data_IF_346379926033
#
_entry.id   IF_346379926033
#
_cell.length_a   1.000
_cell.length_b   1.000
_cell.length_c   1.000
_cell.angle_alpha   90.00
_cell.angle_beta   90.00
_cell.angle_gamma   90.00
#
_symmetry.space_group_name_H-M   'P 1'
#
loop_
_entity.id
_entity.type
_entity.pdbx_description
1 polymer ?
#
# COMPACT_ATOMS: atom_id res chain seq x y z
N UNK A 1 31.96 16.78 18.08
CA UNK A 1 30.29 16.75 18.64
C UNK A 1 29.75 15.65 17.44
N UNK A 2 29.31 14.52 17.77
CA UNK A 2 29.22 13.48 17.12
C UNK A 2 27.37 13.56 17.12
N UNK A 3 27.11 14.12 16.26
CA UNK A 3 25.46 14.25 15.95
C UNK A 3 24.87 12.75 15.83
N UNK A 4 24.36 12.18 17.00
CA UNK A 4 23.55 11.07 16.57
C UNK A 4 23.05 11.24 15.73
N UNK A 5 22.90 10.42 14.51
CA UNK A 5 21.95 10.62 13.38
C UNK A 5 21.11 10.13 14.00
N UNK A 6 19.71 10.77 14.09
CA UNK A 6 18.40 10.42 14.22
C UNK A 6 17.87 9.20 13.26
N UNK A 7 17.48 7.91 13.56
CA UNK A 7 17.05 7.16 13.10
C UNK A 7 16.02 7.50 12.38
N UNK A 8 15.70 7.24 10.59
CA UNK A 8 15.04 7.98 10.04
C UNK A 8 13.73 7.42 10.09
N UNK A 9 12.38 7.91 9.91
CA UNK A 9 10.43 7.89 10.14
C UNK A 9 10.50 7.43 9.06
N UNK A 10 9.91 6.23 8.81
CA UNK A 10 9.24 6.28 7.65
C UNK A 10 7.61 5.68 7.22
N UNK A 11 7.19 6.26 6.66
CA UNK A 11 5.79 6.32 6.25
C UNK A 11 5.44 5.03 5.29
N UNK A 12 4.08 4.29 5.46
CA UNK A 12 4.07 2.79 5.13
C UNK A 12 2.73 3.29 4.83
N UNK A 13 2.08 3.11 3.61
CA UNK A 13 0.44 3.88 3.08
C UNK A 13 0.52 2.03 2.27
N UNK A 14 -0.37 1.32 2.73
CA UNK A 14 -1.17 0.22 2.22
C UNK A 14 -2.56 -0.22 1.66
N UNK A 15 -2.78 -0.66 0.72
CA UNK A 15 -4.58 -0.73 0.23
C UNK A 15 -3.81 -2.29 -0.34
N UNK A 16 -5.55 -2.44 -0.63
CA UNK A 16 -5.59 -4.01 -1.46
C UNK A 16 -6.72 -3.91 -2.24
N UNK A 17 -6.70 -4.81 -2.86
CA UNK A 17 -7.67 -4.69 -4.45
C UNK A 17 -7.94 -6.46 -4.48
N UNK A 18 -9.60 -6.71 -4.51
CA UNK A 18 -10.52 -8.10 -5.05
C UNK A 18 -9.64 -9.16 -3.78
N UNK A 19 -9.87 -8.21 -2.25
CA UNK A 19 -9.42 -9.44 -1.44
C UNK A 19 -10.69 -9.91 -0.46
N UNK A 20 -11.95 -9.74 -1.47
CA UNK A 20 -12.89 -10.35 -0.58
C UNK A 20 -13.49 -11.58 -1.49
N UNK A 21 -14.47 -12.81 -1.05
CA UNK A 21 -14.63 -13.92 -1.89
C UNK A 21 -15.43 -13.92 -2.52
N UNK A 22 -16.61 -13.07 -2.08
CA UNK A 22 -17.69 -12.36 -3.56
C UNK A 22 -17.48 -11.68 -4.40
N UNK A 23 -16.09 -11.74 -4.63
CA UNK A 23 -15.88 -11.18 -5.95
C UNK A 23 -16.05 -11.18 -7.28
N UNK A 24 -15.58 -12.70 -7.14
CA UNK A 24 -15.23 -13.69 -8.63
C UNK A 24 -14.25 -13.33 -9.22
N UNK A 25 -13.34 -12.71 -8.64
CA UNK A 25 -11.75 -12.39 -9.10
C UNK A 25 -10.96 -13.54 -8.58
N UNK A 26 -10.05 -13.94 -9.26
CA UNK A 26 -9.12 -15.32 -8.81
C UNK A 26 -7.98 -14.64 -8.12
N UNK A 27 -7.82 -13.61 -8.60
CA UNK A 27 -6.19 -12.27 -8.29
C UNK A 27 -6.76 -11.96 -7.04
N UNK A 28 -6.03 -11.50 -5.90
CA UNK A 28 -6.11 -10.55 -5.10
C UNK A 28 -4.37 -9.71 -5.09
N UNK A 29 -4.74 -8.26 -4.53
CA UNK A 29 -3.51 -7.75 -4.85
C UNK A 29 -3.08 -6.79 -3.91
N UNK A 30 -1.71 -6.39 -3.29
CA UNK A 30 -1.61 -5.84 -1.73
C UNK A 30 -0.65 -5.30 -2.73
N UNK A 31 -0.62 -3.79 -2.27
CA UNK A 31 0.35 -2.71 -2.12
C UNK A 31 0.77 -1.74 -1.41
N UNK A 32 1.93 -1.54 -0.93
CA UNK A 32 2.76 -0.32 0.08
C UNK A 32 3.53 0.41 -0.73
N UNK A 33 3.52 1.19 -0.54
CA UNK A 33 3.85 3.16 -1.08
C UNK A 33 4.46 3.45 0.32
N UNK A 34 6.12 3.75 0.26
CA UNK A 34 6.26 4.47 1.52
C UNK A 34 7.42 5.40 1.01
N UNK A 35 7.64 6.09 2.12
CA UNK A 35 8.87 7.11 1.75
C UNK A 35 9.10 8.03 3.48
N UNK A 36 10.09 8.68 3.16
CA UNK A 36 10.37 9.41 4.64
C UNK A 36 9.73 10.29 5.38
N UNK A 37 9.31 10.32 6.17
CA UNK A 37 8.17 11.64 6.59
C UNK A 37 8.44 12.85 6.13
N UNK A 38 9.48 13.56 6.44
CA UNK A 38 10.14 14.50 5.91
C UNK A 38 9.74 14.86 4.43
N UNK A 39 9.34 13.84 3.86
CA UNK A 39 9.29 14.29 2.33
C UNK A 39 7.82 13.78 1.99
N UNK A 40 7.18 13.86 3.11
CA UNK A 40 5.72 13.71 2.62
C UNK A 40 4.97 14.83 2.28
N UNK A 41 5.40 15.87 3.18
CA UNK A 41 4.63 16.99 2.85
C UNK A 41 5.05 17.69 0.82
N UNK A 42 6.18 17.51 0.79
CA UNK A 42 7.01 17.77 -0.92
C UNK A 42 6.13 16.64 -1.70
N UNK A 43 6.32 15.52 -1.39
CA UNK A 43 5.84 14.78 -2.38
C UNK A 43 4.03 14.84 -2.46
N UNK A 44 3.29 15.11 -1.31
CA UNK A 44 1.95 15.81 -1.35
C UNK A 44 1.70 16.87 -1.90
N UNK A 45 2.85 18.03 -2.09
CA UNK A 45 2.24 19.40 -2.83
C UNK A 45 2.90 19.24 -4.42
N UNK A 46 3.81 18.65 -4.65
CA UNK A 46 3.97 18.29 -6.12
C UNK A 46 2.94 17.43 -6.83
N UNK A 47 2.14 16.14 -6.08
CA UNK A 47 1.21 15.44 -6.64
C UNK A 47 -0.01 15.98 -6.86
N UNK A 48 -0.17 17.37 -6.38
CA UNK A 48 -1.23 18.42 -6.12
C UNK A 48 -0.96 19.28 -7.15
N UNK A 49 -0.15 19.67 -7.51
CA UNK A 49 0.69 20.61 -8.45
C UNK A 49 0.29 19.89 -9.98
N UNK A 50 0.52 18.74 -9.70
CA UNK A 50 0.70 17.63 -11.06
C UNK A 50 -0.93 17.94 -11.55
N UNK A 51 -2.20 17.25 -10.25
CA UNK A 51 -3.20 17.34 -10.75
C UNK A 51 -3.79 18.29 -11.03
N UNK A 52 -2.85 20.08 -10.59
CA UNK A 52 -3.68 20.87 -11.10
C UNK A 52 -3.63 21.61 -12.65
N UNK A 53 -1.61 21.11 -13.15
CA UNK A 53 -1.34 21.11 -14.34
C UNK A 53 -2.54 20.38 -15.16
N UNK A 54 -2.92 19.42 -14.92
CA UNK A 54 -4.02 18.36 -15.88
C UNK A 54 -5.43 18.57 -15.49
N UNK A 55 -5.93 19.45 -14.56
CA UNK A 55 -7.08 19.98 -14.25
C UNK A 55 -7.84 18.67 -13.86
N UNK A 56 -7.20 17.75 -13.26
CA UNK A 56 -7.27 16.01 -12.82
C UNK A 56 -7.98 16.43 -11.13
N UNK A 57 -9.30 16.16 -11.01
CA UNK A 57 -10.11 16.47 -10.07
C UNK A 57 -10.32 14.83 -9.25
N UNK A 58 -10.36 14.95 -7.78
CA UNK A 58 -10.76 14.10 -7.16
C UNK A 58 -10.11 12.49 -7.15
N UNK A 59 -10.23 11.89 -7.08
CA UNK A 59 -9.11 10.55 -6.59
C UNK A 59 -9.13 9.46 -7.66
N UNK A 60 -7.35 9.56 -7.27
CA UNK A 60 -7.01 9.05 -8.53
C UNK A 60 -7.35 7.11 -8.71
N UNK A 61 -8.17 6.86 -9.73
CA UNK A 61 -8.56 5.19 -10.04
C UNK A 61 -8.33 4.99 -11.27
N UNK A 62 -8.04 3.88 -11.28
CA UNK A 62 -7.85 2.78 -12.75
C UNK A 62 -9.14 2.88 -13.46
N UNK A 63 -10.01 2.86 -13.22
CA UNK A 63 -11.46 2.77 -14.05
C UNK A 63 -11.82 4.14 -14.60
N UNK A 64 -10.85 5.36 -14.38
CA UNK A 64 -10.74 6.82 -15.03
C UNK A 64 -9.93 6.99 -15.81
N UNK A 65 -8.98 5.99 -16.22
CA UNK A 65 -7.80 6.04 -17.55
C UNK A 65 -8.93 6.24 -18.08
N UNK A 66 -8.40 6.95 -19.27
CA UNK A 66 -9.14 6.95 -20.44
C UNK A 66 -8.01 8.30 -21.87
N UNK A 67 -8.68 7.73 -23.04
CA UNK A 67 -8.00 8.46 -23.83
C UNK A 67 -7.36 10.07 -23.53
N UNK A 68 -8.80 10.92 -23.12
CA UNK A 68 -8.58 12.43 -23.25
C UNK A 68 -7.93 12.70 -21.81
N UNK A 69 -7.64 11.70 -20.62
CA UNK A 69 -6.53 11.54 -19.45
C UNK A 69 -5.36 10.84 -19.43
N UNK A 70 -4.81 10.35 -20.48
CA UNK A 70 -3.78 9.90 -20.75
C UNK A 70 -2.35 10.29 -20.60
N UNK A 71 -2.44 11.45 -20.64
CA UNK A 71 -1.57 12.75 -20.80
C UNK A 71 -0.98 12.60 -19.37
N UNK A 72 -1.76 12.84 -18.40
CA UNK A 72 -2.25 13.40 -16.81
C UNK A 72 -1.47 11.70 -16.58
N UNK A 73 -1.78 10.73 -16.58
CA UNK A 73 -1.32 9.42 -16.04
C UNK A 73 -0.56 8.77 -16.83
N UNK A 74 0.57 9.38 -17.56
CA UNK A 74 2.17 8.97 -18.17
C UNK A 74 2.85 10.01 -17.38
N UNK A 75 2.28 11.16 -16.93
CA UNK A 75 2.88 12.72 -16.16
C UNK A 75 3.24 11.61 -14.80
N UNK A 76 2.07 11.28 -14.32
CA UNK A 76 1.81 10.50 -12.74
C UNK A 76 2.65 9.46 -12.69
N UNK A 77 2.64 8.70 -13.88
CA UNK A 77 4.07 7.76 -13.91
C UNK A 77 5.77 8.19 -13.81
N UNK A 78 5.40 8.46 -15.11
CA UNK A 78 7.06 9.64 -15.17
C UNK A 78 7.35 10.60 -13.92
N UNK A 79 6.48 11.11 -13.20
CA UNK A 79 7.14 11.94 -11.97
C UNK A 79 7.09 10.51 -10.55
N UNK A 80 6.52 9.91 -10.33
CA UNK A 80 6.44 9.05 -9.55
C UNK A 80 8.13 8.18 -9.57
N UNK A 81 8.22 7.77 -10.71
CA UNK A 81 9.50 6.88 -11.35
C UNK A 81 10.82 8.01 -10.71
N UNK A 82 10.51 9.41 -11.04
CA UNK A 82 11.66 10.54 -10.80
C UNK A 82 11.90 10.36 -9.08
N UNK A 83 11.00 10.17 -8.42
CA UNK A 83 11.18 10.78 -7.21
C UNK A 83 11.89 9.54 -6.02
N UNK A 84 12.71 9.50 -6.12
CA UNK A 84 14.27 8.53 -5.52
C UNK A 84 13.39 8.44 -4.22
N UNK A 85 12.95 9.08 -3.23
CA UNK A 85 12.68 8.63 -1.59
C UNK A 85 10.87 7.97 -1.84
N UNK A 86 10.62 7.82 -2.87
CA UNK A 86 9.02 7.67 -3.05
C UNK A 86 8.90 5.78 -3.53
N UNK A 87 8.99 4.93 -3.10
CA UNK A 87 9.14 3.01 -3.15
C UNK A 87 7.48 2.78 -3.22
N UNK A 88 7.75 1.60 -3.92
CA UNK A 88 6.12 0.72 -4.39
C UNK A 88 6.74 -0.29 -3.93
N UNK A 89 5.74 -1.26 -3.79
CA UNK A 89 5.76 -2.87 -3.50
C UNK A 89 4.59 -3.15 -3.45
N UNK A 90 4.00 -4.03 -4.61
CA UNK A 90 2.98 -5.20 -4.96
C UNK A 90 3.58 -6.40 -4.71
N UNK A 91 2.39 -7.26 -3.81
CA UNK A 91 2.31 -8.73 -3.74
C UNK A 91 1.07 -8.89 -4.59
N UNK A 92 0.99 -9.74 -5.22
CA UNK A 92 -0.07 -10.61 -6.29
C UNK A 92 -0.25 -12.43 -5.59
N UNK A 93 -1.20 -12.35 -5.76
CA UNK A 93 -1.84 -13.70 -5.63
C UNK A 93 -3.10 -14.19 -6.23
N UNK A 94 -1.94 -15.06 -6.74
CA UNK A 94 -2.52 -15.86 -8.01
C UNK A 94 -3.94 -16.95 -7.32
N UNK A 95 -4.88 -16.78 -8.47
CA UNK A 95 -6.23 -18.23 -8.02
C UNK A 95 -5.87 -18.58 -6.62
N UNK A 96 -6.45 -17.44 -5.68
CA UNK A 96 -7.11 -16.99 -4.33
C UNK A 96 -8.10 -17.88 -4.03
N UNK A 97 -8.87 -18.29 -4.89
CA UNK A 97 -9.87 -19.40 -4.70
C UNK A 97 -9.11 -20.70 -4.61
N UNK A 98 -8.19 -21.53 -4.94
CA UNK A 98 -7.53 -22.77 -4.85
C UNK A 98 -6.57 -22.89 -3.52
N UNK A 99 -6.93 -21.42 -2.69
CA UNK A 99 -5.92 -21.32 -1.46
C UNK A 99 -7.03 -22.43 -0.58
N UNK A 100 -6.69 -23.71 -0.42
CA UNK A 100 -7.27 -24.41 0.77
C UNK A 100 -6.88 -23.65 2.24
N UNK A 101 -8.04 -22.75 2.34
CA UNK A 101 -7.74 -22.35 4.02
C UNK A 101 -7.99 -23.00 4.91
N UNK A 102 -9.13 -24.12 4.57
CA UNK A 102 -9.45 -25.23 5.76
C UNK A 102 -7.77 -26.29 6.45
N UNK A 103 -7.29 -26.05 5.23
CA UNK A 103 -5.42 -26.39 5.86
C UNK A 103 -4.65 -25.61 6.56
N UNK A 104 -4.69 -24.51 5.69
CA UNK A 104 -3.27 -23.73 5.76
C UNK A 104 -4.06 -22.75 6.96
N UNK A 105 -5.46 -22.32 7.26
CA UNK A 105 -5.44 -21.16 7.71
C UNK A 105 -6.64 -21.38 8.97
N UNK A 106 -6.75 -22.32 9.03
CA UNK A 106 -7.56 -22.97 10.26
C UNK A 106 -9.41 -22.51 9.52
N UNK A 107 -9.70 -22.34 8.34
CA UNK A 107 -11.01 -21.60 8.06
C UNK A 107 -11.05 -19.91 7.77
N UNK A 108 -10.46 -19.72 8.74
CA UNK A 108 -9.98 -17.87 8.81
C UNK A 108 -9.42 -17.30 7.73
N UNK A 109 -10.23 -16.70 6.68
CA UNK A 109 -9.64 -15.69 6.01
C UNK A 109 -8.99 -14.20 6.22
N UNK A 110 -9.14 -14.22 7.68
CA UNK A 110 -8.62 -12.99 8.08
C UNK A 110 -7.37 -13.16 8.18
N UNK A 111 -6.97 -14.63 8.92
CA UNK A 111 -5.85 -15.01 8.86
C UNK A 111 -4.75 -15.24 8.09
N UNK A 112 -5.50 -14.99 6.57
CA UNK A 112 -4.71 -15.38 5.43
C UNK A 112 -4.38 -14.31 5.29
N UNK A 113 -5.03 -13.36 5.25
CA UNK A 113 -5.11 -12.03 4.78
C UNK A 113 -3.87 -11.15 5.70
N UNK A 114 -3.84 -11.34 6.68
CA UNK A 114 -3.34 -10.98 7.89
C UNK A 114 -1.55 -10.99 7.61
N UNK A 115 -1.51 -12.73 6.76
CA UNK A 115 -0.29 -13.61 6.48
C UNK A 115 0.32 -12.62 5.43
N UNK A 116 -0.61 -12.55 4.36
CA UNK A 116 0.02 -11.70 3.03
C UNK A 116 0.68 -10.48 3.17
N UNK A 117 -0.44 -9.53 4.42
CA UNK A 117 0.15 -8.09 4.85
C UNK A 117 1.68 -8.41 5.37
N UNK A 118 1.51 -9.64 6.51
CA UNK A 118 3.29 -9.51 6.93
C UNK A 118 4.39 -9.79 5.99
N UNK A 119 3.68 -10.67 4.95
CA UNK A 119 4.52 -11.00 3.65
C UNK A 119 4.86 -9.82 2.63
N UNK A 120 3.94 -8.79 2.74
CA UNK A 120 4.36 -7.70 2.28
C UNK A 120 5.43 -6.74 2.80
N UNK A 121 4.96 -6.26 4.39
CA UNK A 121 5.56 -5.88 4.94
C UNK A 121 6.88 -6.16 5.51
N UNK A 122 6.95 -7.28 5.78
CA UNK A 122 8.26 -8.07 5.86
C UNK A 122 9.79 -7.83 5.04
N UNK A 123 9.02 -7.22 3.94
CA UNK A 123 10.38 -6.85 2.72
C UNK A 123 10.70 -5.67 2.83
N UNK A 124 10.05 -4.84 2.85
CA UNK A 124 9.94 -3.25 3.50
C UNK A 124 10.90 -3.03 4.69
N UNK A 125 10.78 -3.56 5.69
CA UNK A 125 11.41 -3.32 6.84
C UNK A 125 12.76 -3.43 7.05
N UNK A 126 13.35 -2.78 8.12
CA UNK A 126 14.82 -2.37 8.17
C UNK A 126 15.14 -2.60 9.62
N UNK A 127 15.82 -3.30 10.28
CA UNK A 127 16.13 -2.63 11.79
C UNK A 127 16.60 -1.01 12.26
N UNK A 128 17.54 -0.39 10.79
CA UNK A 128 17.95 0.97 10.75
C UNK A 128 17.10 2.05 10.90
N UNK A 129 15.34 1.53 10.25
CA UNK A 129 14.52 2.73 10.40
C UNK A 129 12.97 2.52 11.68
N UNK A 130 12.71 3.71 11.68
CA UNK A 130 11.26 3.84 12.62
C UNK A 130 10.36 3.90 11.86
N UNK A 131 9.36 3.17 11.67
CA UNK A 131 7.77 3.21 11.08
C UNK A 131 6.42 3.43 11.46
N UNK A 132 6.15 3.81 10.90
CA UNK A 132 4.22 4.55 10.85
C UNK A 132 3.69 3.70 9.80
N UNK A 133 2.80 2.82 10.15
CA UNK A 133 2.34 1.96 8.61
C UNK A 133 1.16 2.42 9.30
N UNK A 134 0.46 2.39 7.54
CA UNK A 134 -1.41 3.05 7.35
C UNK A 134 -1.83 2.19 6.96
N UNK A 135 -3.18 1.32 7.18
CA UNK A 135 -3.49 0.48 6.81
C UNK A 135 -4.94 0.79 6.48
N UNK A 136 -5.78 0.08 5.24
CA UNK A 136 -7.26 0.61 5.11
C UNK A 136 -8.04 -0.83 5.75
N UNK A 137 -8.82 -0.46 7.06
CA UNK A 137 -9.32 -1.04 7.98
C UNK A 137 -10.85 -0.62 7.81
N UNK A 138 -11.32 -1.62 7.58
CA UNK A 138 -12.68 -1.81 7.18
C UNK A 138 -13.81 -2.08 8.87
N UNK A 139 -13.17 -2.38 9.95
CA UNK A 139 -13.78 -3.13 10.80
C UNK A 139 -13.14 -3.07 11.92
N UNK A 140 -13.76 -2.67 13.21
CA UNK A 140 -13.74 -2.49 14.51
C UNK A 140 -13.00 -3.29 15.39
N UNK A 141 -13.16 -4.79 14.79
CA UNK A 141 -12.48 -5.86 15.23
C UNK A 141 -10.95 -5.86 14.88
N UNK A 142 -10.34 -5.18 13.87
CA UNK A 142 -9.24 -5.19 13.03
C UNK A 142 -8.15 -4.83 14.33
N UNK A 143 -8.72 -3.84 15.31
CA UNK A 143 -7.78 -3.00 16.06
C UNK A 143 -6.79 -4.40 16.70
N UNK A 144 -7.01 -5.75 17.53
CA UNK A 144 -6.39 -6.48 17.93
C UNK A 144 -5.69 -7.52 17.35
N UNK A 145 -6.14 -7.46 15.83
CA UNK A 145 -5.52 -7.96 14.75
C UNK A 145 -3.95 -7.11 14.10
N UNK A 146 -4.32 -6.07 14.35
CA UNK A 146 -3.27 -4.99 14.36
C UNK A 146 -2.45 -5.15 15.00
N UNK A 147 -2.48 -5.17 16.31
CA UNK A 147 -1.73 -5.52 17.49
C UNK A 147 -1.06 -6.60 16.96
N UNK A 148 -1.69 -7.29 17.14
CA UNK A 148 -0.67 -9.14 16.82
C UNK A 148 0.00 -9.29 15.18
N UNK A 149 -0.46 -8.51 14.23
CA UNK A 149 0.61 -7.52 12.74
C UNK A 149 1.98 -7.47 13.17
N UNK A 150 1.60 -6.51 14.24
CA UNK A 150 2.84 -5.28 14.63
C UNK A 150 3.73 -5.89 15.43
N UNK A 151 3.10 -7.10 16.55
CA UNK A 151 3.59 -7.86 17.40
C UNK A 151 4.91 -8.89 16.48
N UNK A 152 4.09 -9.44 15.64
CA UNK A 152 4.74 -10.85 14.63
C UNK A 152 5.74 -9.96 13.76
N UNK A 153 5.27 -8.39 13.42
CA UNK A 153 6.35 -7.93 12.50
C UNK A 153 8.03 -6.79 13.47
N UNK A 154 7.87 -6.86 14.65
CA UNK A 154 9.04 -6.44 15.73
C UNK A 154 9.18 -8.24 15.68
N UNK A 155 8.68 -9.21 16.31
CA UNK A 155 9.69 -10.37 16.61
C UNK A 155 10.08 -10.79 15.62
N UNK A 156 10.40 -10.73 14.37
CA UNK A 156 10.41 -11.05 12.96
C UNK A 156 11.83 -10.41 12.89
N UNK A 157 11.74 -8.86 13.43
CA UNK A 157 13.05 -8.35 13.14
C UNK A 157 13.80 -8.06 14.22
N UNK A 158 13.39 -8.93 15.65
CA UNK A 158 14.09 -8.66 16.64
C UNK A 158 14.11 -7.80 17.23
N UNK A 159 13.04 -6.96 17.35
CA UNK A 159 12.57 -5.66 17.81
C UNK A 159 11.96 -6.41 19.52
N UNK A 160 12.07 -6.60 20.28
CA UNK A 160 11.25 -6.88 21.36
C UNK A 160 10.68 -5.61 22.19
N UNK A 161 11.17 -4.39 22.04
CA UNK A 161 10.72 -3.15 22.73
C UNK A 161 9.51 -2.64 22.02
N UNK A 162 9.64 -2.87 20.30
CA UNK A 162 8.37 -2.55 19.52
C UNK A 162 8.87 -1.43 19.26
N UNK A 163 10.13 -0.50 19.39
CA UNK A 163 10.24 1.01 19.20
C UNK A 163 10.35 1.37 17.60
N UNK A 164 10.47 0.21 16.70
CA UNK A 164 10.53 0.39 15.42
C UNK A 164 9.33 0.24 14.85
N UNK A 165 8.51 0.33 15.15
CA UNK A 165 6.97 0.36 14.89
C UNK A 165 5.92 0.72 15.49
N UNK A 166 5.81 2.27 15.59
CA UNK A 166 5.86 2.87 16.69
C UNK A 166 3.94 2.96 16.28
N UNK A 167 3.17 2.74 15.68
CA UNK A 167 1.46 2.40 15.59
C UNK A 167 1.55 1.89 13.93
N UNK A 168 0.37 1.05 14.57
CA UNK A 168 -0.36 0.61 12.99
C UNK A 168 -1.62 1.32 13.04
N UNK A 169 -1.83 2.57 12.19
CA UNK A 169 -3.05 3.59 11.75
C UNK A 169 -3.93 2.82 10.79
N UNK A 170 -5.36 2.91 11.80
CA UNK A 170 -6.44 2.41 10.72
C UNK A 170 -6.65 3.82 9.50
N UNK A 171 -6.72 3.86 8.53
CA UNK A 171 -6.65 4.74 7.14
C UNK A 171 -7.35 5.80 7.31
N UNK A 172 -8.39 6.03 8.36
CA UNK A 172 -9.35 7.14 8.05
C UNK A 172 -8.89 8.73 8.41
N UNK A 173 -7.61 8.73 8.60
CA UNK A 173 -6.56 10.16 8.67
C UNK A 173 -6.18 10.49 7.79
N UNK A 174 -6.15 9.28 7.33
CA UNK A 174 -4.76 9.98 5.50
C UNK A 174 -5.12 10.36 4.26
N UNK A 175 -7.01 10.55 4.06
CA UNK A 175 -7.73 10.87 3.03
C UNK A 175 -7.31 12.57 2.87
N UNK A 176 -6.02 12.75 3.42
CA UNK A 176 -5.98 14.53 3.25
C UNK A 176 -4.75 14.56 2.34
N UNK A 177 -2.99 13.27 2.31
CA UNK A 177 -2.27 13.64 1.67
C UNK A 177 -2.29 13.17 0.53
N UNK A 178 -2.71 12.59 -0.20
CA UNK A 178 -3.21 12.60 -1.52
C UNK A 178 -1.63 11.26 -2.03
N UNK A 179 -0.87 11.00 -0.97
CA UNK A 179 0.01 10.06 -1.92
C UNK A 179 -0.11 8.38 -1.95
N UNK A 180 -1.38 8.35 -0.38
CA UNK A 180 -2.11 7.05 -0.86
C UNK A 180 -2.95 6.50 -1.70
N UNK A 181 -3.46 7.34 -2.34
CA UNK A 181 -3.97 7.55 -3.53
C UNK A 181 -3.44 7.45 -4.80
N UNK A 182 -1.96 7.74 -4.78
CA UNK A 182 -0.82 7.15 -5.87
C UNK A 182 -0.69 5.53 -5.32
N UNK A 183 -0.44 4.90 -4.32
CA UNK A 183 -0.36 3.51 -4.26
C UNK A 183 -1.42 2.94 -4.60
N UNK A 184 -2.44 3.36 -4.26
CA UNK A 184 -3.80 2.82 -4.48
C UNK A 184 -4.05 2.72 -6.15
N UNK A 185 -3.23 3.57 -7.00
CA UNK A 185 -3.38 3.41 -8.50
C UNK A 185 -2.62 2.37 -8.96
N UNK A 186 -1.33 2.59 -8.23
CA UNK A 186 -0.53 1.47 -8.86
C UNK A 186 -0.55 0.32 -8.56
N UNK A 187 -1.64 0.25 -7.19
CA UNK A 187 -2.11 -1.20 -7.07
C UNK A 187 -2.89 -1.67 -7.83
N UNK A 188 -4.25 -0.98 -8.71
CA UNK A 188 -4.97 -1.05 -9.56
C UNK A 188 -4.22 -1.50 -10.96
N UNK A 189 -2.83 -1.44 -10.65
CA UNK A 189 -2.53 -1.49 -12.32
C UNK A 189 -1.95 -2.41 -12.44
N UNK A 190 -1.54 -3.13 -11.46
CA UNK A 190 -1.57 -4.48 -10.70
C UNK A 190 -2.62 -5.63 -11.01
N UNK A 191 -3.57 -5.12 -10.91
CA UNK A 191 -4.94 -6.11 -11.07
C UNK A 191 -5.04 -6.47 -12.38
N UNK A 192 -4.89 -7.00 -12.80
CA UNK A 192 -4.60 -8.49 -14.06
C UNK A 192 -5.84 -9.30 -14.21
N UNK A 193 -6.99 -9.05 -13.54
CA UNK A 193 -8.02 -9.52 -13.73
C UNK A 193 -9.00 -8.47 -14.34
N UNK A 194 -8.58 -7.34 -14.76
CA UNK A 194 -9.56 -5.97 -15.00
C UNK A 194 -9.71 -6.12 -16.39
N UNK A 195 -11.18 -6.60 -17.12
CA UNK A 195 -11.09 -6.87 -18.55
C UNK A 195 -11.02 -5.60 -19.52
N UNK A 196 -9.99 -4.40 -18.76
CA UNK A 196 -10.20 -3.78 -19.66
C UNK A 196 -8.67 -3.42 -20.63
N UNK A 197 -8.08 -4.94 -19.73
CA UNK A 197 -6.43 -4.79 -20.30
C UNK A 197 -6.42 -5.48 -21.74
N UNK A 198 -7.86 -6.37 -21.43
CA UNK A 198 -7.44 -7.15 -22.83
C UNK A 198 -8.04 -6.74 -24.21
N UNK A 199 -8.85 -5.61 -24.48
CA UNK A 199 -9.16 -4.96 -25.66
C UNK A 199 -8.69 -4.04 -25.99
N UNK A 200 -7.57 -3.70 -26.04
CA UNK A 200 -7.01 -2.53 -26.84
C UNK A 200 -6.12 -3.58 -28.03
N UNK A 201 -6.97 -3.17 -29.02
CA UNK A 201 -6.17 -3.66 -30.26
C UNK A 201 -5.16 -3.04 -30.75
N UNK A 202 -4.17 -3.27 -31.25
CA UNK A 202 -2.69 -2.46 -31.56
C UNK A 202 -2.93 -1.36 -32.69
#
# INVERSE_FOLDING_TARGET
MNTAASTPLINIYVDESCHLPPDRQTVMALGALWCPQTEVRRLSAALRDLKARHRARGELKWSKVSASRLAFYCDLVDWFMAEEPLHFRGLVVLDKQQLNHAAFNQGDHDLFYYKMQFSLLNRILSPDSHYAIYLDIKDTRSRLKLCKLREVLCNNMYDFTSAMIGHIHPEHSLARSGIDATGRFFLRCLDLSSPQIAEQPG
#
